data_IF_060587912483
#
_entry.id   IF_060587912483
#
_cell.length_a   1.000
_cell.length_b   1.000
_cell.length_c   1.000
_cell.angle_alpha   90.00
_cell.angle_beta   90.00
_cell.angle_gamma   90.00
#
_symmetry.space_group_name_H-M   'P 1'
#
loop_
_entity.id
_entity.type
_entity.pdbx_description
1 polymer ?
#
# COMPACT_ATOMS: atom_id res chain seq x y z
N UNK A 1 4.46 5.93 11.66
CA UNK A 1 4.07 4.35 11.92
C UNK A 1 3.38 4.23 10.53
N UNK A 2 4.29 3.60 9.40
CA UNK A 2 4.01 3.10 8.43
C UNK A 2 4.06 1.95 8.17
N UNK A 3 5.30 1.03 8.93
CA UNK A 3 5.46 -0.12 8.52
C UNK A 3 4.34 -1.06 8.32
N UNK A 4 4.41 -1.86 7.59
CA UNK A 4 3.26 -2.78 6.83
C UNK A 4 2.48 -2.39 6.46
N UNK A 5 2.13 -1.06 5.63
CA UNK A 5 0.69 -1.02 5.44
C UNK A 5 0.89 -1.77 3.83
N UNK A 6 1.50 -2.06 3.01
CA UNK A 6 1.53 -3.13 2.28
C UNK A 6 1.20 -4.24 2.72
N UNK A 7 1.12 -4.94 3.81
CA UNK A 7 0.52 -6.48 4.02
C UNK A 7 -0.39 -6.32 4.60
N UNK A 8 -1.52 -5.07 5.19
CA UNK A 8 -3.09 -4.59 4.96
C UNK A 8 -3.67 -4.47 4.46
N UNK A 9 -3.00 -4.75 2.56
CA UNK A 9 -3.51 -4.67 1.98
C UNK A 9 -4.13 -6.12 1.58
N UNK A 10 -3.41 -6.70 2.19
CA UNK A 10 -3.49 -8.66 1.66
C UNK A 10 -3.93 -9.24 3.25
N UNK A 11 -4.19 -8.17 4.18
CA UNK A 11 -4.84 -9.05 5.67
C UNK A 11 -6.10 -9.17 5.61
N UNK A 12 -6.69 -10.62 6.54
CA UNK A 12 -7.81 -10.75 6.47
C UNK A 12 -9.08 -9.46 6.38
N UNK A 13 -10.01 -9.68 5.94
CA UNK A 13 -11.27 -8.31 6.62
C UNK A 13 -11.06 -8.20 8.13
N UNK A 14 -11.15 -8.98 9.46
CA UNK A 14 -11.14 -8.36 10.34
C UNK A 14 -9.94 -7.97 10.95
N UNK A 15 -9.06 -8.48 10.20
CA UNK A 15 -7.55 -7.46 11.17
C UNK A 15 -7.46 -6.19 10.56
N UNK A 16 -8.14 -5.97 8.98
CA UNK A 16 -7.71 -4.63 8.12
C UNK A 16 -8.89 -3.87 9.06
N UNK A 17 -10.45 -4.46 9.45
CA UNK A 17 -11.03 -3.71 10.05
C UNK A 17 -10.71 -3.00 11.50
N UNK A 18 -10.32 -3.74 12.17
CA UNK A 18 -9.38 -3.36 13.69
C UNK A 18 -8.66 -2.60 13.28
N UNK A 19 -7.27 -2.16 12.09
CA UNK A 19 -6.14 -1.94 11.90
C UNK A 19 -6.79 0.01 11.16
N UNK A 20 -7.97 -0.15 10.69
CA UNK A 20 -8.60 0.94 10.30
C UNK A 20 -8.96 1.61 11.65
N UNK A 21 -9.87 0.99 12.08
CA UNK A 21 -10.96 2.10 13.47
C UNK A 21 -9.22 2.47 14.32
N UNK A 22 -8.39 1.84 14.71
CA UNK A 22 -7.12 2.57 15.25
C UNK A 22 -6.59 4.00 14.34
N UNK A 23 -6.50 3.69 13.17
CA UNK A 23 -6.14 4.55 12.15
C UNK A 23 -6.64 5.87 12.32
N UNK A 24 -8.25 5.51 11.99
CA UNK A 24 -9.45 6.59 12.22
C UNK A 24 -9.53 7.36 13.48
N UNK A 25 -9.57 6.72 14.71
CA UNK A 25 -9.27 7.32 15.96
C UNK A 25 -8.08 8.25 16.09
N UNK A 26 -7.05 7.81 15.46
CA UNK A 26 -5.72 8.96 15.33
C UNK A 26 -5.75 10.10 14.84
N UNK A 27 -6.41 10.16 13.53
CA UNK A 27 -6.87 11.08 12.73
C UNK A 27 -8.23 11.98 13.30
N UNK A 28 -8.60 11.69 13.90
CA UNK A 28 -9.77 12.06 14.65
C UNK A 28 -8.99 12.70 15.74
N UNK A 29 -8.03 12.33 16.82
CA UNK A 29 -7.96 12.68 17.99
C UNK A 29 -6.84 13.91 17.71
N UNK A 30 -6.01 13.68 15.98
CA UNK A 30 -5.48 14.54 15.75
C UNK A 30 -5.62 16.02 15.31
N UNK A 31 -7.13 15.72 14.51
CA UNK A 31 -8.11 16.54 14.15
C UNK A 31 -9.00 17.51 15.23
N UNK A 32 -9.11 17.10 16.42
CA UNK A 32 -9.87 17.17 17.21
C UNK A 32 -11.26 17.13 16.90
N UNK A 33 -11.51 15.98 16.17
CA UNK A 33 -12.83 15.56 15.91
C UNK A 33 -13.32 14.68 16.74
N UNK A 34 -14.44 14.51 16.63
CA UNK A 34 -15.26 13.85 17.28
C UNK A 34 -15.78 12.23 16.53
N UNK A 35 -16.20 11.24 17.14
CA UNK A 35 -16.81 10.01 16.52
C UNK A 35 -17.82 10.59 15.38
N UNK A 36 -18.67 11.28 15.19
CA UNK A 36 -19.52 11.66 14.54
C UNK A 36 -18.96 12.38 13.22
N UNK A 37 -17.65 12.73 13.20
CA UNK A 37 -16.85 13.93 12.40
C UNK A 37 -16.66 12.73 10.97
N UNK A 38 -16.86 13.00 9.88
CA UNK A 38 -16.51 12.49 8.63
C UNK A 38 -14.89 12.25 8.62
N UNK A 39 -14.22 11.55 8.53
CA UNK A 39 -12.73 10.94 8.94
C UNK A 39 -12.30 11.87 7.27
N UNK A 40 -12.78 12.30 6.11
CA UNK A 40 -12.61 12.52 5.24
C UNK A 40 -12.04 14.17 5.40
N UNK A 41 -13.14 14.53 6.11
CA UNK A 41 -12.96 16.26 6.64
C UNK A 41 -11.99 16.59 7.68
N UNK A 42 -11.43 15.33 8.39
CA UNK A 42 -10.50 15.19 9.17
C UNK A 42 -9.03 15.08 8.14
N UNK A 43 -9.34 13.86 7.64
CA UNK A 43 -7.61 14.07 6.23
C UNK A 43 -7.40 15.10 5.98
N UNK A 44 -8.41 15.67 5.24
CA UNK A 44 -8.50 17.08 4.44
C UNK A 44 -7.82 18.12 5.05
N UNK A 45 -8.19 18.36 7.12
CA UNK A 45 -7.63 19.30 8.12
C UNK A 45 -6.62 19.27 8.12
N UNK A 46 -5.84 17.91 8.32
CA UNK A 46 -4.63 17.32 9.20
C UNK A 46 -3.81 17.55 7.61
N UNK A 47 -4.45 17.72 6.52
CA UNK A 47 -3.44 17.31 5.31
C UNK A 47 -2.57 15.89 5.46
N UNK A 48 -3.52 14.71 6.09
CA UNK A 48 -3.01 13.63 5.64
C UNK A 48 -4.14 12.94 4.56
N UNK A 49 -3.02 12.08 3.72
CA UNK A 49 -3.68 11.75 2.61
C UNK A 49 -4.72 10.15 3.14
N UNK A 50 -5.81 10.22 2.26
CA UNK A 50 -6.73 9.09 2.57
C UNK A 50 -6.17 7.77 2.69
N UNK A 51 -6.22 7.18 3.91
CA UNK A 51 -5.74 6.08 3.93
C UNK A 51 -5.60 5.03 2.76
N UNK A 52 -6.90 4.99 2.12
CA UNK A 52 -6.91 4.31 0.92
C UNK A 52 -5.58 4.48 0.20
N UNK A 53 -5.72 5.67 -0.05
CA UNK A 53 -4.75 6.04 -0.89
C UNK A 53 -3.43 5.67 -0.54
N UNK A 54 -3.07 5.63 0.71
CA UNK A 54 -1.82 5.27 1.27
C UNK A 54 -1.70 4.23 1.57
N UNK A 55 -2.47 2.95 1.64
CA UNK A 55 -2.46 1.37 1.40
C UNK A 55 -1.59 1.33 -0.40
N UNK A 56 -2.58 1.78 -0.98
CA UNK A 56 -2.39 1.67 -2.72
C UNK A 56 -0.52 2.12 -3.19
N UNK A 57 -0.34 3.45 -2.55
CA UNK A 57 1.13 3.78 -2.54
C UNK A 57 2.05 3.18 -1.87
N UNK A 58 1.74 2.54 -0.38
CA UNK A 58 2.58 1.49 0.21
C UNK A 58 2.88 0.51 -0.65
N UNK A 59 1.31 -0.44 -1.35
CA UNK A 59 2.16 -1.65 -2.01
C UNK A 59 3.11 -1.20 -3.39
N UNK A 60 2.59 0.12 -3.83
CA UNK A 60 3.53 0.40 -4.92
C UNK A 60 4.85 0.51 -4.51
N UNK A 61 4.89 1.20 -3.85
CA UNK A 61 6.82 1.90 -3.35
C UNK A 61 7.46 0.65 -2.77
N UNK A 62 6.28 -0.87 -2.51
CA UNK A 62 7.05 -2.14 -2.17
C UNK A 62 7.84 -2.88 -3.01
N UNK A 63 6.80 -2.60 -4.46
CA UNK A 63 7.30 -3.42 -5.50
C UNK A 63 8.41 -2.60 -6.01
N UNK A 64 8.04 -1.60 -6.48
CA UNK A 64 8.95 -0.52 -6.89
C UNK A 64 10.45 -0.79 -6.43
N UNK A 65 10.64 -0.70 -5.15
CA UNK A 65 11.84 -1.06 -4.02
C UNK A 65 12.74 -2.00 -4.37
N UNK A 66 11.84 -3.26 -4.54
CA UNK A 66 12.27 -4.60 -4.62
C UNK A 66 12.71 -4.71 -6.38
N UNK A 67 12.13 -4.14 -7.22
CA UNK A 67 12.42 -4.04 -9.01
C UNK A 67 13.27 -3.13 -8.84
N UNK A 68 13.65 -2.41 -7.85
CA UNK A 68 15.17 -1.44 -7.96
C UNK A 68 16.18 -1.86 -7.50
N UNK A 69 15.85 -3.61 -6.86
CA UNK A 69 16.99 -3.95 -6.46
C UNK A 69 17.94 -4.79 -7.04
N UNK A 70 18.89 -4.68 -6.51
CA UNK A 70 19.61 -6.15 -7.47
C UNK A 70 19.31 -7.81 -7.98
N UNK A 71 19.46 -7.99 -8.98
CA UNK A 71 19.36 -9.28 -9.45
C UNK A 71 19.57 -10.26 -8.67
N UNK A 72 20.68 -9.96 -7.54
CA UNK A 72 20.55 -11.76 -7.02
C UNK A 72 20.06 -11.30 -5.60
N UNK A 73 19.60 -10.26 -5.31
CA UNK A 73 17.96 -10.01 -3.77
C UNK A 73 16.57 -11.31 -3.97
N UNK A 74 16.97 -11.49 -3.21
CA UNK A 74 15.80 -13.34 -3.29
C UNK A 74 14.21 -12.38 -3.35
N UNK A 75 14.01 -10.85 -3.21
CA UNK A 75 12.88 -9.96 -3.08
C UNK A 75 12.93 -10.08 -4.82
N UNK A 76 13.92 -9.67 -5.58
CA UNK A 76 13.49 -9.12 -6.96
C UNK A 76 13.71 -10.37 -7.64
N UNK A 77 13.69 -11.19 -7.65
CA UNK A 77 13.92 -12.73 -7.74
C UNK A 77 12.57 -13.27 -7.99
N UNK A 78 11.72 -13.17 -6.83
CA UNK A 78 10.52 -13.24 -6.29
C UNK A 78 9.66 -12.52 -7.32
N UNK A 79 9.83 -11.23 -7.07
CA UNK A 79 8.90 -10.09 -8.53
C UNK A 79 8.89 -10.88 -9.63
N UNK A 80 10.53 -11.04 -10.43
CA UNK A 80 10.42 -11.07 -11.61
C UNK A 80 10.54 -12.61 -12.46
N UNK A 81 9.98 -13.35 -11.46
CA UNK A 81 9.21 -14.73 -11.69
C UNK A 81 7.79 -15.09 -10.83
N UNK A 82 7.23 -13.90 -10.44
CA UNK A 82 5.89 -14.00 -10.08
C UNK A 82 4.75 -14.13 -11.51
N UNK A 83 4.13 -15.11 -10.85
CA UNK A 83 3.01 -15.31 -11.62
C UNK A 83 2.06 -15.56 -10.78
N UNK A 84 0.57 -15.24 -11.38
CA UNK A 84 -0.84 -15.37 -10.53
C UNK A 84 -1.32 -16.42 -10.61
N UNK A 85 -0.68 -17.09 -9.25
CA UNK A 85 -1.64 -18.33 -9.24
C UNK A 85 -3.72 -18.06 -8.70
N UNK A 86 -4.13 -18.90 -9.75
CA UNK A 86 -5.44 -18.95 -9.11
C UNK A 86 -6.38 -19.56 -8.30
N UNK A 87 -5.08 -20.75 -7.22
CA UNK A 87 -5.65 -21.08 -6.52
C UNK A 87 -6.19 -20.78 -5.30
N UNK A 88 -5.53 -19.72 -4.89
CA UNK A 88 -5.63 -19.30 -3.40
C UNK A 88 -6.91 -18.26 -3.38
N UNK A 89 -7.87 -18.02 -2.20
CA UNK A 89 -8.78 -17.08 -2.29
C UNK A 89 -8.40 -15.69 -2.00
N UNK A 90 -6.78 -15.67 -1.22
CA UNK A 90 -6.43 -14.63 -0.44
C UNK A 90 -5.41 -13.91 -2.03
N UNK A 91 -5.42 -12.91 -1.69
CA UNK A 91 -4.94 -11.45 -3.04
C UNK A 91 -3.30 -11.59 -2.42
N UNK A 92 -2.32 -11.71 -3.27
CA UNK A 92 -0.96 -11.33 -2.88
C UNK A 92 -0.61 -10.32 -3.25
N UNK A 93 0.16 -9.09 -2.14
CA UNK A 93 0.31 -7.93 -2.43
C UNK A 93 1.10 -7.29 -4.29
N UNK A 94 1.25 -8.85 -4.71
CA UNK A 94 1.70 -8.61 -6.41
C UNK A 94 0.37 -8.53 -7.31
N UNK A 95 -1.02 -9.20 -7.14
CA UNK A 95 -2.14 -9.28 -7.35
C UNK A 95 -2.52 -7.40 -7.34
N UNK A 96 -2.57 -6.83 -6.14
CA UNK A 96 -3.01 -5.47 -5.74
C UNK A 96 -2.15 -4.37 -6.86
N UNK A 97 -1.03 -4.64 -6.48
CA UNK A 97 0.22 -4.40 -7.70
C UNK A 97 -0.13 -4.05 -8.97
N UNK A 98 -0.22 -5.04 -9.82
CA UNK A 98 -0.97 -5.32 -10.79
C UNK A 98 -1.87 -4.89 -11.48
N UNK A 99 -3.44 -4.66 -10.63
CA UNK A 99 -4.40 -4.12 -10.36
C UNK A 99 -4.14 -2.52 -10.66
N UNK A 100 -3.36 -2.29 -9.85
CA UNK A 100 -3.17 -0.54 -9.50
C UNK A 100 -2.12 -0.11 -11.18
N UNK A 101 -1.51 -0.94 -11.09
CA UNK A 101 -0.83 -0.74 -12.25
C UNK A 101 -1.66 -0.54 -13.56
N UNK A 102 -2.65 -1.39 -13.89
CA UNK A 102 -3.37 -1.88 -15.02
C UNK A 102 -4.31 -0.11 -14.95
N UNK A 103 -4.53 -0.09 -13.51
CA UNK A 103 -5.46 1.26 -13.52
C UNK A 103 -5.28 2.81 -13.70
N UNK A 104 -3.89 2.86 -13.36
CA UNK A 104 -2.64 4.18 -13.08
C UNK A 104 -2.71 4.62 -14.58
N UNK A 105 -2.13 3.24 -14.88
CA UNK A 105 -1.19 3.23 -16.43
C UNK A 105 0.49 3.89 -16.18
N UNK A 106 1.03 3.18 -15.13
CA UNK A 106 2.50 3.14 -15.02
C UNK A 106 3.38 3.29 -15.98
N UNK A 107 4.10 4.07 -15.68
CA UNK A 107 5.44 3.72 -16.77
C UNK A 107 6.23 2.64 -16.16
N UNK A 108 6.83 1.46 -17.03
CA UNK A 108 7.16 0.27 -16.96
C UNK A 108 8.87 0.63 -16.61
N UNK A 109 8.84 1.88 -17.86
CA UNK A 109 10.85 2.50 -18.08
C UNK A 109 10.80 3.09 -16.79
N UNK A 110 12.01 3.00 -15.57
CA UNK A 110 12.21 3.70 -14.88
C UNK A 110 13.55 3.18 -14.88
N UNK A 111 14.15 4.65 -15.30
CA UNK A 111 16.22 4.09 -15.01
C UNK A 111 16.50 4.07 -13.25
N UNK A 112 17.45 3.21 -13.42
CA UNK A 112 17.92 3.42 -12.03
C UNK A 112 18.83 4.61 -11.68
N UNK A 113 17.94 4.95 -10.25
CA UNK A 113 18.75 5.61 -9.91
C UNK A 113 20.32 5.82 -9.87
N UNK A 114 20.87 6.17 -10.80
CA UNK A 114 22.59 5.97 -10.00
C UNK A 114 22.50 6.79 -9.12
N UNK A 115 23.49 5.82 -7.85
CA UNK A 115 23.59 6.73 -6.76
C UNK A 115 24.80 7.68 -6.86
N UNK A 116 24.48 9.00 -6.79
CA UNK A 116 25.84 9.76 -7.51
C UNK A 116 26.47 9.58 -5.15
#
# INVERSE_FOLDING_TARGET
>A
MEYNLALQSISSKTSKDLSDRVQIQAVLFISGGMRSTPTAACEIHTNIKPLGLRRDAAVMNVVERYTGSDKSHPNRQLIDTWKPTGRLKQKSVMDIATYLQEKLYLPNNRENLQHF
#
